data_IF_295887955024
#
_entry.id   IF_295887955024
#
_cell.length_a   1.000
_cell.length_b   1.000
_cell.length_c   1.000
_cell.angle_alpha   90.00
_cell.angle_beta   90.00
_cell.angle_gamma   90.00
#
_symmetry.space_group_name_H-M   'P 1'
#
loop_
_entity.id
_entity.type
_entity.pdbx_description
1 polymer ?
#
# COMPACT_ATOMS: atom_id res chain seq x y z
N UNK A 1 30.71 -22.64 -22.45
CA UNK A 1 30.11 -22.11 -21.90
C UNK A 1 29.35 -20.98 -22.06
N UNK A 2 28.01 -20.57 -21.89
CA UNK A 2 27.49 -19.44 -21.90
C UNK A 2 27.13 -18.31 -21.04
N UNK A 3 27.75 -17.55 -21.08
CA UNK A 3 27.77 -16.35 -20.40
C UNK A 3 26.05 -15.88 -20.17
N UNK A 4 24.98 -16.11 -19.62
CA UNK A 4 23.59 -15.22 -19.56
C UNK A 4 24.36 -13.93 -19.25
N UNK A 5 24.82 -12.79 -19.90
CA UNK A 5 24.98 -11.52 -19.38
C UNK A 5 23.39 -11.23 -18.87
N UNK A 6 23.25 -10.29 -17.77
CA UNK A 6 21.70 -9.87 -16.95
C UNK A 6 22.47 -8.68 -17.63
N UNK A 7 21.77 -8.50 -19.43
CA UNK A 7 21.47 -6.99 -19.77
C UNK A 7 20.24 -6.70 -18.95
N UNK A 8 20.72 -5.48 -18.70
CA UNK A 8 19.57 -4.52 -17.69
C UNK A 8 18.89 -4.13 -18.84
N UNK A 9 17.67 -3.93 -18.73
CA UNK A 9 16.94 -3.00 -20.05
C UNK A 9 17.41 -1.52 -21.00
N UNK A 10 17.60 -1.76 -22.28
CA UNK A 10 18.04 -0.89 -22.93
C UNK A 10 17.44 0.15 -23.60
N UNK A 11 17.77 1.16 -23.62
CA UNK A 11 16.60 2.46 -23.89
C UNK A 11 17.39 2.85 -24.40
N UNK A 12 16.80 4.45 -25.49
CA UNK A 12 17.41 5.26 -26.42
C UNK A 12 18.09 5.19 -27.58
N UNK A 13 19.16 5.55 -28.08
CA UNK A 13 19.50 5.83 -29.45
C UNK A 13 20.17 4.58 -29.20
N UNK A 14 21.00 3.79 -28.25
CA UNK A 14 21.28 2.09 -28.38
C UNK A 14 20.11 1.40 -28.41
N UNK A 15 18.81 1.53 -28.29
CA UNK A 15 17.95 0.10 -28.69
C UNK A 15 16.95 0.96 -29.55
N UNK A 16 17.37 1.36 -30.58
CA UNK A 16 16.45 2.23 -31.67
C UNK A 16 15.42 3.34 -31.23
N UNK A 17 15.88 3.84 -30.20
CA UNK A 17 15.17 4.74 -29.96
C UNK A 17 13.68 4.30 -28.61
N UNK A 18 14.18 3.25 -28.18
CA UNK A 18 13.19 2.39 -26.95
C UNK A 18 13.12 3.15 -26.02
N UNK A 19 11.90 3.64 -25.55
CA UNK A 19 11.26 4.00 -23.83
C UNK A 19 11.91 3.04 -23.02
N UNK A 20 12.66 3.28 -21.75
CA UNK A 20 12.71 2.80 -20.55
C UNK A 20 11.07 2.24 -20.17
N UNK A 21 10.62 1.37 -19.52
CA UNK A 21 9.66 0.80 -19.16
C UNK A 21 9.11 1.49 -17.58
N UNK A 22 8.12 1.23 -17.07
CA UNK A 22 7.64 2.16 -15.79
C UNK A 22 8.85 3.85 -15.86
N UNK A 23 8.44 4.14 -16.51
CA UNK A 23 8.53 5.76 -17.17
C UNK A 23 9.81 5.35 -16.40
N UNK A 24 11.10 4.92 -16.21
CA UNK A 24 12.59 5.15 -15.94
C UNK A 24 13.21 5.90 -16.84
N UNK A 25 14.48 7.10 -16.30
CA UNK A 25 15.10 7.66 -17.18
C UNK A 25 15.99 6.64 -18.02
N UNK A 26 16.24 7.03 -19.19
CA UNK A 26 16.83 6.48 -20.41
C UNK A 26 18.49 7.26 -20.04
N UNK A 27 19.57 6.79 -19.70
CA UNK A 27 20.96 6.88 -18.89
C UNK A 27 21.49 7.50 -20.74
N UNK A 28 22.51 8.44 -21.00
CA UNK A 28 23.40 8.75 -21.55
C UNK A 28 24.22 7.34 -22.60
N UNK A 29 23.91 6.41 -21.55
CA UNK A 29 24.58 5.01 -22.03
C UNK A 29 23.53 4.33 -22.40
N UNK A 30 22.25 4.33 -22.58
CA UNK A 30 21.49 3.55 -22.75
C UNK A 30 20.30 2.41 -21.92
N UNK A 31 20.35 2.74 -20.52
CA UNK A 31 20.01 1.74 -19.62
C UNK A 31 19.19 2.63 -18.84
N UNK A 32 18.02 2.05 -18.58
CA UNK A 32 16.83 2.06 -17.60
C UNK A 32 17.37 2.52 -16.25
N UNK A 33 16.62 3.56 -15.36
CA UNK A 33 17.32 3.65 -14.11
C UNK A 33 16.64 5.08 -13.63
N UNK A 34 16.45 4.95 -12.04
CA UNK A 34 15.80 5.97 -11.44
C UNK A 34 16.81 7.12 -10.71
N UNK A 35 17.57 7.26 -10.98
CA UNK A 35 19.02 7.74 -9.72
C UNK A 35 19.51 8.69 -10.75
N UNK A 36 20.34 10.04 -9.78
CA UNK A 36 20.72 11.12 -10.65
C UNK A 36 21.52 10.44 -12.03
N UNK A 37 22.44 9.51 -11.96
CA UNK A 37 23.19 8.78 -13.26
C UNK A 37 22.21 7.97 -14.11
N UNK A 38 21.07 8.48 -14.29
CA UNK A 38 20.28 7.91 -15.53
C UNK A 38 19.25 9.27 -15.85
N UNK A 39 18.82 9.95 -14.92
CA UNK A 39 18.15 10.97 -14.68
C UNK A 39 18.58 12.33 -15.15
N UNK A 40 20.07 12.57 -14.76
CA UNK A 40 21.36 13.78 -14.75
C UNK A 40 21.54 13.99 -16.13
N UNK A 41 22.33 14.68 -16.32
CA UNK A 41 22.96 14.76 -17.12
C UNK A 41 23.48 13.90 -18.71
N UNK A 42 23.11 14.38 -19.83
CA UNK A 42 23.35 13.34 -20.94
C UNK A 42 22.13 11.81 -20.83
N UNK A 43 20.96 12.28 -20.23
CA UNK A 43 19.54 11.63 -20.32
C UNK A 43 19.23 11.42 -21.62
N UNK A 44 18.78 10.82 -22.12
CA UNK A 44 18.17 10.16 -23.40
C UNK A 44 16.76 10.74 -23.66
N UNK A 45 15.88 10.02 -22.63
CA UNK A 45 14.39 9.67 -22.29
C UNK A 45 13.82 9.90 -20.83
N UNK A 46 13.20 9.91 -20.75
CA UNK A 46 12.04 10.43 -19.20
C UNK A 46 13.04 10.92 -18.62
N UNK A 47 13.89 12.10 -18.69
CA UNK A 47 14.82 12.76 -17.86
C UNK A 47 14.24 12.98 -16.24
N UNK A 48 13.15 13.48 -16.69
CA UNK A 48 12.26 13.73 -15.42
C UNK A 48 11.12 13.04 -14.34
N UNK A 49 11.54 11.62 -15.05
CA UNK A 49 11.14 10.33 -14.30
C UNK A 49 9.21 10.03 -14.98
N UNK A 50 9.34 10.77 -15.85
CA UNK A 50 8.24 11.23 -16.89
C UNK A 50 8.24 10.70 -18.17
N UNK A 51 6.53 10.41 -18.61
CA UNK A 51 6.77 9.82 -19.88
C UNK A 51 6.26 10.93 -20.84
N UNK A 52 6.64 11.98 -21.39
CA UNK A 52 5.69 13.25 -22.54
C UNK A 52 5.69 12.51 -23.96
N UNK A 53 4.27 12.02 -24.34
CA UNK A 53 3.73 12.69 -25.44
C UNK A 53 3.78 11.43 -26.35
N UNK A 54 2.70 10.47 -26.71
CA UNK A 54 1.99 9.85 -27.70
C UNK A 54 1.26 8.72 -27.72
N UNK A 55 0.30 7.73 -28.16
CA UNK A 55 -1.04 8.18 -28.03
C UNK A 55 -1.97 8.45 -27.02
N UNK A 56 -2.74 9.44 -26.14
CA UNK A 56 -3.26 9.66 -25.44
C UNK A 56 -4.01 7.73 -25.19
N UNK A 57 -3.77 7.67 -24.35
CA UNK A 57 -4.93 6.37 -23.80
C UNK A 57 -6.11 7.53 -23.03
N UNK A 58 -7.36 6.72 -23.75
CA UNK A 58 -8.75 7.63 -23.62
C UNK A 58 -8.34 8.37 -22.02
N UNK A 59 -8.22 9.84 -22.12
CA UNK A 59 -8.92 10.44 -20.79
C UNK A 59 -10.16 10.48 -20.41
N UNK A 60 -10.37 9.88 -19.61
CA UNK A 60 -11.80 9.59 -19.26
C UNK A 60 -10.82 8.49 -17.84
N UNK A 61 -10.94 9.10 -16.54
CA UNK A 61 -11.29 10.25 -16.46
C UNK A 61 -10.36 10.53 -14.80
N UNK A 62 -11.13 12.20 -14.06
CA UNK A 62 -10.48 12.61 -13.16
C UNK A 62 -10.90 11.33 -12.08
N UNK A 63 -9.75 10.72 -11.45
CA UNK A 63 -10.34 9.60 -10.48
C UNK A 63 -11.04 10.19 -9.58
N UNK A 64 -11.61 10.00 -9.13
CA UNK A 64 -12.59 9.98 -7.61
C UNK A 64 -12.08 9.11 -6.74
N UNK A 65 -11.90 9.81 -5.54
CA UNK A 65 -11.59 8.40 -4.27
C UNK A 65 -9.66 8.36 -4.25
N UNK A 66 -9.12 6.98 -3.99
CA UNK A 66 -8.15 6.62 -4.22
C UNK A 66 -6.86 6.69 -4.86
N UNK A 67 -7.61 6.84 -6.50
CA UNK A 67 -6.33 6.97 -7.58
C UNK A 67 -5.92 8.93 -7.82
N UNK A 68 -6.99 9.89 -6.88
CA UNK A 68 -6.44 10.93 -7.15
C UNK A 68 -5.06 10.94 -6.03
N UNK A 69 -5.12 10.12 -5.03
CA UNK A 69 -3.67 10.07 -3.85
C UNK A 69 -2.57 9.15 -4.59
N UNK A 70 -2.82 7.90 -4.70
CA UNK A 70 -2.25 6.86 -5.39
C UNK A 70 -2.41 6.85 -6.39
N UNK A 71 -1.14 7.20 -6.98
CA UNK A 71 -0.99 6.81 -8.82
C UNK A 71 -0.57 5.26 -8.83
N UNK A 72 -0.51 4.95 -9.78
CA UNK A 72 -0.35 3.80 -10.85
C UNK A 72 1.41 3.69 -10.79
N UNK A 73 1.85 4.52 -10.83
CA UNK A 73 3.40 4.51 -10.34
C UNK A 73 3.77 4.85 -9.25
N UNK A 74 3.13 5.36 -8.31
CA UNK A 74 3.33 5.56 -6.56
C UNK A 74 3.24 4.14 -6.29
N UNK A 75 2.02 3.65 -6.50
CA UNK A 75 1.68 2.31 -6.36
C UNK A 75 3.22 0.95 -6.69
N UNK A 76 3.35 1.28 -7.45
CA UNK A 76 4.65 0.32 -8.18
C UNK A 76 5.45 0.72 -6.99
N UNK A 77 6.00 1.91 -7.25
CA UNK A 77 7.21 2.20 -6.04
C UNK A 77 6.35 2.26 -5.04
N UNK A 78 5.63 2.05 -4.24
CA UNK A 78 5.76 1.96 -2.43
C UNK A 78 5.77 -0.16 -2.43
N UNK A 79 5.17 -0.91 -3.59
CA UNK A 79 5.33 -1.86 -3.79
C UNK A 79 6.11 -2.78 -4.87
N UNK A 80 7.58 -1.98 -4.69
CA UNK A 80 8.41 -2.13 -5.54
C UNK A 80 8.89 -3.66 -6.06
N UNK A 81 9.15 -4.64 -4.55
CA UNK A 81 9.83 -6.06 -4.89
C UNK A 81 8.73 -7.16 -5.37
N UNK A 82 7.19 -6.65 -5.11
CA UNK A 82 5.93 -7.42 -4.71
C UNK A 82 6.01 -8.59 -6.29
N UNK A 83 6.76 -8.20 -7.32
CA UNK A 83 6.69 -8.77 -8.53
C UNK A 83 7.87 -9.91 -8.63
N UNK A 84 9.22 -9.64 -8.00
CA UNK A 84 9.96 -10.43 -7.88
C UNK A 84 10.27 -11.59 -8.03
N UNK A 85 11.01 -12.95 -9.11
CA UNK A 85 11.14 -14.10 -9.53
C UNK A 85 10.55 -15.16 -8.05
N UNK A 86 11.19 -14.74 -6.97
CA UNK A 86 11.68 -15.17 -5.78
C UNK A 86 9.79 -14.72 -4.75
N UNK A 87 9.24 -14.02 -5.33
CA UNK A 87 7.66 -13.82 -4.30
C UNK A 87 6.76 -14.58 -4.72
N UNK A 88 6.13 -15.71 -4.12
CA UNK A 88 4.86 -16.60 -4.39
C UNK A 88 3.42 -16.11 -5.22
N UNK A 89 3.59 -14.55 -4.18
CA UNK A 89 2.10 -14.19 -5.18
C UNK A 89 2.74 -12.85 -6.49
N UNK A 90 3.75 -13.02 -7.31
CA UNK A 90 4.12 -12.33 -8.27
C UNK A 90 3.66 -12.12 -9.56
N UNK A 91 2.88 -10.82 -10.01
CA UNK A 91 1.80 -10.53 -10.89
C UNK A 91 0.19 -10.77 -10.05
N UNK A 92 0.18 -10.62 -8.81
CA UNK A 92 -1.06 -11.35 -8.01
C UNK A 92 -1.26 -9.79 -7.61
N UNK A 93 -0.88 -9.10 -7.04
CA UNK A 93 -1.57 -7.72 -6.42
C UNK A 93 -1.89 -6.76 -7.35
N UNK A 94 -2.08 -6.14 -8.46
CA UNK A 94 -2.42 -5.27 -9.68
C UNK A 94 -2.95 -3.90 -8.75
N UNK A 95 -2.22 -2.70 -9.95
CA UNK A 95 -2.84 -1.66 -9.30
C UNK A 95 -4.52 -1.48 -9.66
N UNK A 96 -5.08 -2.33 -10.80
CA UNK A 96 -6.63 -1.91 -10.95
C UNK A 96 -7.70 -2.99 -9.82
N UNK A 97 -6.67 -3.54 -9.43
CA UNK A 97 -7.43 -4.71 -8.31
C UNK A 97 -7.48 -3.42 -6.86
N UNK A 98 -6.15 -3.06 -7.10
CA UNK A 98 -6.25 -2.19 -5.74
C UNK A 98 -7.56 -0.86 -6.08
N UNK A 99 -6.99 -0.38 -6.91
CA UNK A 99 -8.67 0.69 -7.28
C UNK A 99 -10.03 -0.23 -6.70
N UNK A 100 -10.32 -1.08 -7.65
CA UNK A 100 -11.49 -1.43 -7.70
C UNK A 100 -12.18 -1.91 -6.70
N UNK A 101 -11.27 -2.29 -5.64
CA UNK A 101 -11.63 -2.69 -3.90
C UNK A 101 -11.88 -1.86 -3.50
N UNK A 102 -10.50 -0.56 -3.62
CA UNK A 102 -11.06 0.54 -2.93
C UNK A 102 -12.51 1.48 -3.26
N UNK A 103 -12.64 1.31 -4.17
CA UNK A 103 -13.72 1.85 -4.76
C UNK A 103 -15.01 1.45 -4.01
N UNK A 104 -15.00 0.08 -3.77
CA UNK A 104 -16.25 -1.13 -3.07
C UNK A 104 -16.72 -0.27 -1.36
N UNK A 105 -16.08 0.64 -1.02
CA UNK A 105 -15.66 1.07 0.37
C UNK A 105 -15.35 3.00 0.46
N UNK A 106 -16.47 3.12 -0.37
CA UNK A 106 -16.32 4.74 -0.54
C UNK A 106 -15.82 5.50 0.69
N UNK A 107 -16.57 4.53 1.58
CA UNK A 107 -16.04 5.59 3.06
C UNK A 107 -14.87 5.02 3.66
N UNK A 108 -13.95 4.20 2.63
CA UNK A 108 -12.17 4.47 2.91
C UNK A 108 -12.06 5.79 2.12
N UNK A 109 -12.08 7.08 3.22
CA UNK A 109 -12.01 8.03 2.72
C UNK A 109 -13.33 9.51 3.23
N UNK A 110 -14.71 8.68 3.55
CA UNK A 110 -15.85 9.35 3.41
C UNK A 110 -17.41 8.09 4.31
N UNK A 111 -16.76 8.18 5.51
CA UNK A 111 -18.36 7.14 6.61
C UNK A 111 -19.03 7.01 6.20
N UNK A 112 -19.67 5.83 6.42
CA UNK A 112 -21.27 5.45 6.57
C UNK A 112 -21.29 4.27 7.22
N UNK A 113 -22.51 3.69 7.94
CA UNK A 113 -23.23 2.42 9.04
C UNK A 113 -22.87 1.05 8.57
N UNK A 114 -22.53 0.50 10.22
CA UNK A 114 -21.92 -0.82 10.19
C UNK A 114 -22.64 -1.97 10.21
N UNK A 115 -24.01 -2.25 10.07
CA UNK A 115 -24.64 -3.54 10.35
C UNK A 115 -24.93 -3.72 8.74
N UNK A 116 -25.50 -3.17 7.84
CA UNK A 116 -25.98 -3.55 6.42
C UNK A 116 -24.38 -3.83 6.00
N UNK A 117 -23.22 -4.09 6.37
CA UNK A 117 -21.77 -3.98 5.45
C UNK A 117 -21.73 -5.53 6.02
N UNK A 118 -21.70 -6.21 7.11
CA UNK A 118 -21.07 -7.58 7.58
C UNK A 118 -21.87 -8.57 6.81
N UNK A 119 -22.87 -8.60 5.94
CA UNK A 119 -22.89 -9.81 5.08
C UNK A 119 -22.78 -9.31 3.52
N UNK A 120 -22.55 -8.18 3.32
CA UNK A 120 -22.57 -7.57 1.43
C UNK A 120 -21.03 -7.46 1.58
N UNK A 121 -20.16 -6.48 2.18
CA UNK A 121 -19.20 -5.76 1.88
C UNK A 121 -17.88 -6.41 0.93
N UNK A 122 -18.16 -7.35 0.79
CA UNK A 122 -17.24 -8.24 -0.37
C UNK A 122 -17.68 -8.45 -2.09
N UNK A 123 -19.01 -8.84 -1.16
CA UNK A 123 -19.82 -9.49 -2.73
C UNK A 123 -19.76 -10.82 -3.38
N UNK A 124 -18.96 -11.64 -2.32
CA UNK A 124 -18.54 -12.58 -2.35
C UNK A 124 -18.64 -14.06 -1.63
N UNK A 125 -19.26 -15.15 -1.72
CA UNK A 125 -19.15 -15.91 -0.37
C UNK A 125 -18.69 -16.96 -0.21
N UNK A 126 -17.51 -16.10 0.73
CA UNK A 126 -16.02 -16.82 1.31
C UNK A 126 -16.27 -17.40 2.37
N UNK A 127 -17.09 -18.10 2.68
CA UNK A 127 -17.44 -19.12 3.76
C UNK A 127 -17.52 -20.52 2.96
N UNK A 128 -17.94 -20.55 1.81
CA UNK A 128 -17.76 -21.47 1.29
C UNK A 128 -16.88 -21.54 0.15
N UNK A 129 -16.41 -20.69 0.15
CA UNK A 129 -15.06 -20.31 -1.19
C UNK A 129 -13.77 -19.52 -0.74
N UNK A 130 -13.51 -20.09 0.63
CA UNK A 130 -11.89 -19.18 1.10
C UNK A 130 -10.76 -18.94 -0.20
N UNK A 131 -10.76 -19.82 -1.04
CA UNK A 131 -10.06 -19.96 -2.10
C UNK A 131 -9.72 -18.68 -2.33
N UNK A 132 -10.91 -17.78 -3.09
CA UNK A 132 -11.29 -16.45 -3.52
C UNK A 132 -10.05 -15.45 -3.09
N UNK A 133 -9.73 -15.59 -1.85
CA UNK A 133 -8.70 -14.57 -1.08
C UNK A 133 -7.36 -14.50 -1.35
N UNK A 134 -7.04 -15.85 -2.08
CA UNK A 134 -5.77 -16.17 -2.71
C UNK A 134 -6.08 -16.63 -3.77
N UNK A 135 -6.65 -16.35 -5.01
CA UNK A 135 -6.77 -16.45 -6.18
C UNK A 135 -7.81 -15.35 -6.72
N UNK A 136 -8.34 -14.33 -6.74
CA UNK A 136 -8.86 -13.31 -7.26
C UNK A 136 -8.19 -11.99 -5.97
N UNK A 137 -7.33 -11.00 -6.78
CA UNK A 137 -6.51 -9.57 -6.29
C UNK A 137 -7.80 -9.02 -6.16
N UNK A 138 -8.84 -8.61 -6.39
CA UNK A 138 -9.46 -7.84 -5.88
C UNK A 138 -10.21 -8.26 -4.69
N UNK A 139 -10.70 -9.66 -4.58
CA UNK A 139 -11.42 -9.90 -3.26
C UNK A 139 -10.23 -10.09 -2.21
N UNK A 140 -9.32 -10.26 -2.72
CA UNK A 140 -7.90 -9.96 -1.66
C UNK A 140 -7.80 -8.50 -1.06
N UNK A 141 -7.56 -7.89 -1.58
CA UNK A 141 -7.76 -6.32 -1.58
C UNK A 141 -9.35 -6.05 -0.54
N UNK A 142 -9.83 -5.79 -0.83
CA UNK A 142 -11.22 -6.29 -0.28
C UNK A 142 -11.23 -6.38 0.92
N UNK A 143 -11.03 -7.85 1.10
CA UNK A 143 -10.72 -8.49 2.57
C UNK A 143 -10.50 -7.81 3.65
N UNK A 144 -8.69 -7.01 3.24
CA UNK A 144 -8.08 -5.94 3.62
C UNK A 144 -8.83 -4.91 4.03
N UNK A 145 -9.35 -4.69 3.18
CA UNK A 145 -9.97 -2.84 3.43
C UNK A 145 -11.49 -3.19 4.82
N UNK A 146 -12.21 -4.25 3.84
CA UNK A 146 -13.06 -4.72 5.26
C UNK A 146 -12.65 -5.06 6.44
N UNK A 147 -11.41 -5.39 6.80
CA UNK A 147 -10.89 -5.40 8.17
C UNK A 147 -10.08 -4.10 8.83
N UNK A 148 -9.59 -3.27 7.97
CA UNK A 148 -9.41 -2.18 7.83
C UNK A 148 -10.78 -1.08 8.58
N UNK A 149 -11.75 -1.23 7.69
CA UNK A 149 -12.69 -0.61 7.70
C UNK A 149 -13.48 -0.68 9.24
N UNK A 150 -13.70 -2.42 9.50
CA UNK A 150 -14.95 -2.94 10.49
C UNK A 150 -14.41 -2.70 11.50
N UNK A 151 -15.49 -2.17 12.90
CA UNK A 151 -14.85 -2.37 14.27
C UNK A 151 -15.44 -3.47 14.61
N UNK A 152 -14.68 -3.70 15.72
CA UNK A 152 -14.64 -5.37 16.05
C UNK A 152 -14.40 -5.32 17.46
N UNK A 153 -15.78 -4.73 18.19
CA UNK A 153 -15.85 -4.06 20.07
C UNK A 153 -15.02 -5.56 20.82
N UNK A 154 -14.49 -5.19 21.48
CA UNK A 154 -13.58 -3.90 21.96
C UNK A 154 -12.80 -2.87 21.26
N UNK A 155 -12.27 -3.40 19.68
CA UNK A 155 -11.61 -2.82 19.33
C UNK A 155 -12.46 -1.61 18.11
N UNK A 156 -12.12 -0.22 18.02
CA UNK A 156 -12.65 0.44 16.69
C UNK A 156 -11.94 0.19 15.53
N UNK A 157 -12.44 0.32 14.54
CA UNK A 157 -11.98 0.17 13.46
C UNK A 157 -10.34 0.81 13.06
N UNK A 158 -9.04 0.11 12.27
CA UNK A 158 -8.06 1.13 11.93
C UNK A 158 -8.32 2.31 11.06
N UNK A 159 -9.13 2.76 10.52
CA UNK A 159 -9.89 3.59 9.41
C UNK A 159 -10.35 4.98 10.74
N UNK A 160 -10.85 4.68 12.12
CA UNK A 160 -11.14 5.54 12.70
C UNK A 160 -9.97 6.23 13.65
N UNK A 161 -9.33 5.09 13.67
CA UNK A 161 -8.09 6.08 14.28
C UNK A 161 -6.94 6.51 13.99
N UNK A 162 -6.73 6.11 12.38
CA UNK A 162 -5.79 6.98 11.94
C UNK A 162 -6.76 8.22 11.17
N UNK A 163 -7.83 8.26 11.03
CA UNK A 163 -8.00 9.23 10.82
C UNK A 163 -8.88 10.48 11.63
N UNK A 164 -8.75 10.02 13.34
CA UNK A 164 -9.15 11.10 14.06
C UNK A 164 -10.71 10.95 14.61
N UNK A 165 -11.01 9.61 14.64
CA UNK A 165 -12.96 9.53 14.51
C UNK A 165 -12.86 8.74 15.79
N UNK A 166 -11.76 8.20 16.17
CA UNK A 166 -11.70 6.99 17.77
C UNK A 166 -11.01 8.16 18.69
N UNK A 167 -12.03 8.14 19.74
CA UNK A 167 -12.06 8.62 20.86
C UNK A 167 -11.42 7.72 22.24
N UNK A 168 -10.15 7.75 22.54
CA UNK A 168 -9.74 6.59 23.64
C UNK A 168 -10.82 6.57 24.98
N UNK A 169 -11.55 5.42 24.94
CA UNK A 169 -12.30 5.18 26.77
C UNK A 169 -11.62 5.51 27.49
N UNK A 170 -11.95 5.56 29.14
CA UNK A 170 -11.75 5.65 30.38
C UNK A 170 -10.38 4.21 30.31
N UNK A 171 -11.18 2.93 29.83
CA UNK A 171 -10.35 1.28 29.53
C UNK A 171 -9.01 1.67 28.71
N UNK A 172 -9.42 2.49 27.31
CA UNK A 172 -8.16 2.48 26.29
C UNK A 172 -6.95 3.73 27.34
N UNK A 173 -7.42 4.20 27.92
CA UNK A 173 -6.46 5.92 28.95
C UNK A 173 -5.61 4.69 29.92
N UNK A 174 -6.26 3.85 30.44
CA UNK A 174 -5.89 3.38 31.70
C UNK A 174 -4.95 2.03 30.90
N UNK A 175 -5.18 1.59 29.55
CA UNK A 175 -4.35 0.36 28.81
C UNK A 175 -3.33 0.95 28.31
N UNK A 176 -2.82 2.65 28.44
CA UNK A 176 -1.94 3.27 27.44
C UNK A 176 -2.41 3.26 26.23
N UNK A 177 -3.59 2.67 25.41
CA UNK A 177 -4.03 3.28 24.10
C UNK A 177 -4.45 4.26 24.04
N UNK A 178 -3.57 4.82 22.54
CA UNK A 178 -3.64 6.12 22.34
C UNK A 178 -4.01 6.38 20.80
N UNK A 179 -4.12 7.45 19.94
CA UNK A 179 -4.65 7.48 18.44
C UNK A 179 -3.27 7.61 18.13
N UNK A 180 -2.65 6.41 17.21
CA UNK A 180 -1.56 6.98 16.40
C UNK A 180 -1.27 5.50 15.81
N UNK A 181 -0.28 4.85 15.07
CA UNK A 181 -0.10 4.08 14.11
C UNK A 181 0.38 2.61 14.95
N UNK A 182 0.53 2.90 16.23
CA UNK A 182 0.59 2.00 17.88
C UNK A 182 -0.64 1.17 17.87
N UNK A 183 -1.52 2.02 17.86
CA UNK A 183 -2.97 1.33 18.36
C UNK A 183 -3.45 0.85 16.99
N UNK A 184 -2.75 1.21 15.93
CA UNK A 184 -3.44 -0.05 14.82
C UNK A 184 -2.68 -0.77 14.88
N UNK A 185 -1.46 -1.14 15.41
CA UNK A 185 -0.65 -2.68 15.10
C UNK A 185 -1.72 -2.99 16.47
N UNK A 186 -1.90 -2.75 17.35
CA UNK A 186 -2.47 -3.63 18.62
C UNK A 186 -3.91 -4.18 18.09
N UNK A 187 -4.58 -3.47 17.04
CA UNK A 187 -5.78 -3.62 16.75
C UNK A 187 -5.52 -5.04 15.84
N UNK A 188 -4.48 -4.84 14.77
CA UNK A 188 -4.27 -5.76 14.09
C UNK A 188 -3.90 -7.34 15.00
N UNK A 189 -2.86 -7.14 15.75
CA UNK A 189 -1.55 -8.49 16.31
C UNK A 189 -1.33 -8.09 17.50
N UNK A 190 -2.43 -7.22 18.26
CA UNK A 190 -1.47 -7.04 19.90
C UNK A 190 -1.41 -7.60 20.58
N UNK A 191 -2.33 -8.75 20.77
CA UNK A 191 -2.04 -10.09 21.83
C UNK A 191 -0.61 -10.65 21.75
N UNK A 192 0.11 -10.45 20.08
CA UNK A 192 1.79 -11.01 20.19
C UNK A 192 2.75 -9.79 20.35
N UNK A 193 2.25 -8.77 19.38
CA UNK A 193 3.16 -7.48 19.38
C UNK A 193 3.01 -6.92 20.70
N UNK A 194 2.34 -6.15 21.13
CA UNK A 194 2.18 -5.15 22.33
C UNK A 194 2.27 -5.18 23.50
N UNK A 195 2.52 -4.38 24.52
CA UNK A 195 2.70 -4.28 25.65
C UNK A 195 4.00 -5.21 26.56
N UNK A 196 5.39 -5.44 25.57
CA UNK A 196 6.17 -6.30 26.26
C UNK A 196 7.56 -5.08 26.18
N UNK A 197 7.55 -4.24 25.63
CA UNK A 197 8.59 -3.66 25.04
C UNK A 197 8.57 -3.72 23.34
N UNK A 198 10.09 -3.46 23.34
CA UNK A 198 10.39 -3.16 21.85
C UNK A 198 10.19 -4.63 21.16
N UNK A 199 10.00 -4.57 20.30
CA UNK A 199 9.49 -5.79 19.28
C UNK A 199 9.72 -5.22 17.81
N UNK A 200 10.56 -6.34 16.94
CA UNK A 200 11.22 -6.37 15.62
C UNK A 200 9.61 -6.46 14.83
N UNK A 201 8.81 -7.06 15.32
CA UNK A 201 7.30 -6.86 14.02
C UNK A 201 6.91 -5.41 14.05
N UNK A 202 6.83 -5.29 15.10
CA UNK A 202 6.37 -3.68 15.10
C UNK A 202 7.15 -2.75 14.71
N UNK A 203 8.73 -2.76 15.11
CA UNK A 203 9.65 -1.84 14.61
C UNK A 203 9.35 -2.29 12.67
N UNK A 204 9.01 -3.72 12.26
CA UNK A 204 9.36 -3.61 10.57
C UNK A 204 7.88 -2.92 10.27
N UNK A 205 6.73 -2.68 10.89
CA UNK A 205 5.56 -1.92 10.68
C UNK A 205 5.55 -1.11 10.23
N UNK A 206 6.41 -0.42 11.49
CA UNK A 206 6.96 1.43 11.57
C UNK A 206 7.71 1.50 10.44
N UNK A 207 8.58 0.25 9.94
CA UNK A 207 9.92 0.79 9.00
C UNK A 207 8.87 1.27 7.53
N UNK A 208 8.00 0.63 7.34
CA UNK A 208 7.05 0.53 6.08
C UNK A 208 6.15 1.81 5.90
N UNK A 209 5.75 1.92 7.41
CA UNK A 209 4.25 3.30 7.75
C UNK A 209 5.80 4.44 7.35
N UNK A 210 6.93 4.61 7.76
CA UNK A 210 7.65 6.07 7.93
C UNK A 210 8.12 5.73 6.35
N UNK A 211 8.53 4.97 5.49
CA UNK A 211 8.84 5.03 4.15
C UNK A 211 7.77 5.26 3.12
N UNK A 212 6.50 4.64 3.66
CA UNK A 212 5.26 5.05 2.69
C UNK A 212 4.47 6.57 2.90
N UNK A 213 5.19 7.35 4.00
CA UNK A 213 4.57 8.62 4.46
C UNK A 213 5.70 9.72 3.88
N UNK A 214 7.18 9.21 3.78
CA UNK A 214 8.13 10.12 3.16
C UNK A 214 7.96 9.85 1.83
N UNK A 215 7.05 9.19 0.83
CA UNK A 215 7.06 8.78 -0.23
C UNK A 215 5.52 9.60 -0.73
N UNK A 216 4.47 9.59 0.11
CA UNK A 216 3.95 10.87 0.37
C UNK A 216 3.61 12.13 0.47
N UNK A 217 4.88 12.79 1.23
CA UNK A 217 5.35 13.86 1.90
C UNK A 217 4.19 14.56 2.83
N UNK A 218 4.12 12.85 3.45
CA UNK A 218 3.36 13.33 4.78
C UNK A 218 3.91 13.22 6.35
N UNK A 219 3.67 13.82 7.40
CA UNK A 219 4.36 13.70 8.65
C UNK A 219 3.52 11.57 9.19
N UNK A 220 4.99 11.22 10.00
CA UNK A 220 4.20 9.73 10.51
C UNK A 220 2.99 10.54 11.77
N UNK A 221 3.24 11.28 12.15
CA UNK A 221 1.90 11.84 13.54
C UNK A 221 2.78 11.14 14.74
N UNK A 222 2.27 10.69 15.76
CA UNK A 222 2.74 10.43 17.02
C UNK A 222 2.06 9.24 17.33
N UNK A 223 2.91 8.62 18.69
CA UNK A 223 2.60 7.03 18.96
C UNK A 223 2.26 6.13 18.24
N UNK A 224 3.95 5.99 17.30
CA UNK A 224 3.87 4.64 16.16
C UNK A 224 4.24 3.46 16.90
N UNK A 225 4.29 3.09 17.51
CA UNK A 225 4.84 2.06 18.44
C UNK A 225 3.17 1.59 19.33
N UNK A 226 3.39 0.00 19.74
CA UNK A 226 2.41 -0.09 21.16
C UNK A 226 3.46 -0.97 21.85
N UNK A 227 4.47 -0.83 22.28
CA UNK A 227 5.20 -1.27 22.92
C UNK A 227 5.05 -0.81 24.78
N UNK A 228 4.12 -0.66 25.09
CA UNK A 228 3.58 -0.24 26.36
C UNK A 228 2.26 -0.12 26.33
N UNK A 229 1.63 -0.29 24.99
CA UNK A 229 -0.06 -0.36 24.85
C UNK A 229 -0.60 -2.11 25.17
N UNK A 230 -1.79 -1.89 26.53
CA UNK A 230 -1.74 -3.55 26.92
C UNK A 230 -2.81 -3.90 25.94
N UNK A 231 -2.55 -5.07 25.00
CA UNK A 231 -3.26 -5.67 24.46
C UNK A 231 -4.92 -5.83 24.48
N UNK A 232 -5.90 -5.50 23.39
CA UNK A 232 -6.86 -5.80 23.43
C UNK A 232 -7.33 -7.79 24.17
N UNK A 233 -8.45 -7.80 25.02
CA UNK A 233 -8.81 -9.56 25.31
C UNK A 233 -9.17 -9.89 23.50
N UNK A 234 -8.85 -10.99 23.60
CA UNK A 234 -8.79 -11.87 23.01
C UNK A 234 -10.36 -11.66 22.16
N UNK A 235 -11.15 -12.27 21.69
CA UNK A 235 -12.39 -12.03 21.09
C UNK A 235 -13.21 -13.76 20.74
#
# INVERSE_FOLDING_TARGET
MAVVAVRGEQCGSQAGGALCPNCLCCSQYGWCGSTSDYCGAGCQSQCSGGCGGGPTPPSSGGGSGVASIISPSLFDQMLLHRNDQACAAKGFYTYDAFVAAANAYPDFATTGDADTCKREAIGSDLLNNPDLVASDATVSFKTAFWFWMTPQSPKPSCHAVITGQWTPSADDQAAGRVPGYGEITNIINGGVECGHGADDKVADRIGFYKRYCDMLGVSYGDNLDCYNQRPYPPS
#
